data_IF_787275308419
#
_entry.id   IF_787275308419
#
_cell.length_a   1.000
_cell.length_b   1.000
_cell.length_c   1.000
_cell.angle_alpha   90.00
_cell.angle_beta   90.00
_cell.angle_gamma   90.00
#
_symmetry.space_group_name_H-M   'P 1'
#
loop_
_entity.id
_entity.type
_entity.pdbx_description
1 polymer ?
2 non-polymer ?
3 non-polymer ?
4 water ?
#
# COMPACT_ATOMS: atom_id res chain seq x y z
N UNK A 10 1.45 -42.65 -8.32
CA UNK A 10 2.79 -42.31 -7.87
C UNK A 10 3.78 -42.30 -9.03
N UNK A 11 4.28 -41.10 -9.37
CA UNK A 11 5.23 -40.96 -10.47
C UNK A 11 5.81 -39.55 -10.58
N UNK A 12 5.15 -38.56 -9.97
CA UNK A 12 5.44 -37.16 -10.28
C UNK A 12 5.95 -36.36 -9.09
N UNK A 13 5.25 -36.39 -7.96
CA UNK A 13 5.44 -35.43 -6.89
C UNK A 13 5.80 -36.12 -5.59
N UNK A 14 6.73 -35.52 -4.84
CA UNK A 14 7.10 -36.01 -3.53
C UNK A 14 6.31 -35.29 -2.45
N UNK A 15 6.08 -35.93 -1.31
CA UNK A 15 5.39 -35.24 -0.20
C UNK A 15 6.11 -33.98 0.25
N UNK A 16 7.44 -33.98 0.24
CA UNK A 16 8.18 -32.79 0.64
C UNK A 16 7.96 -31.65 -0.35
N UNK A 17 7.98 -31.95 -1.64
CA UNK A 17 7.72 -30.91 -2.65
C UNK A 17 6.30 -30.38 -2.53
N UNK A 18 5.33 -31.28 -2.29
CA UNK A 18 3.96 -30.85 -2.09
C UNK A 18 3.83 -29.92 -0.89
N UNK A 19 4.49 -30.28 0.23
CA UNK A 19 4.40 -29.45 1.42
C UNK A 19 5.06 -28.10 1.21
N UNK A 20 6.18 -28.05 0.49
CA UNK A 20 6.84 -26.78 0.22
C UNK A 20 5.98 -25.88 -0.67
N UNK A 21 5.37 -26.47 -1.70
CA UNK A 21 4.42 -25.74 -2.54
C UNK A 21 3.27 -25.16 -1.69
N UNK A 22 2.68 -26.01 -0.85
CA UNK A 22 1.60 -25.59 0.03
C UNK A 22 2.03 -24.43 0.92
N UNK A 23 3.22 -24.52 1.50
CA UNK A 23 3.67 -23.48 2.44
C UNK A 23 3.98 -22.18 1.72
N UNK A 24 4.51 -22.24 0.49
CA UNK A 24 4.66 -21.02 -0.29
C UNK A 24 3.33 -20.35 -0.56
N UNK A 25 2.32 -21.13 -0.95
CA UNK A 25 0.98 -20.59 -1.13
C UNK A 25 0.48 -19.92 0.15
N UNK A 26 0.67 -20.59 1.29
CA UNK A 26 0.19 -20.04 2.55
C UNK A 26 0.93 -18.76 2.94
N UNK A 27 2.22 -18.67 2.62
CA UNK A 27 2.97 -17.45 2.89
C UNK A 27 2.43 -16.29 2.04
N UNK A 28 2.13 -16.56 0.77
CA UNK A 28 1.56 -15.49 -0.06
C UNK A 28 0.20 -15.06 0.47
N UNK A 29 -0.63 -16.01 0.91
CA UNK A 29 -1.92 -15.64 1.49
C UNK A 29 -1.73 -14.83 2.77
N UNK A 30 -0.71 -15.17 3.56
CA UNK A 30 -0.41 -14.38 4.75
C UNK A 30 -0.08 -12.94 4.40
N UNK A 31 0.71 -12.75 3.34
CA UNK A 31 1.04 -11.39 2.94
C UNK A 31 -0.18 -10.65 2.39
N UNK A 32 -1.09 -11.37 1.73
CA UNK A 32 -2.34 -10.75 1.31
C UNK A 32 -3.14 -10.29 2.52
N UNK A 33 -3.22 -11.13 3.55
CA UNK A 33 -3.93 -10.76 4.77
C UNK A 33 -3.30 -9.53 5.40
N UNK A 34 -1.96 -9.49 5.43
CA UNK A 34 -1.26 -8.34 6.00
C UNK A 34 -1.52 -7.07 5.21
N UNK A 35 -1.67 -7.18 3.89
CA UNK A 35 -1.87 -6.00 3.05
C UNK A 35 -3.25 -5.37 3.19
N UNK A 36 -4.20 -6.06 3.82
CA UNK A 36 -5.56 -5.53 3.93
C UNK A 36 -5.62 -4.43 4.99
N UNK A 37 -6.30 -3.32 4.71
CA UNK A 37 -6.67 -2.41 5.79
C UNK A 37 -7.66 -3.09 6.72
N UNK A 38 -7.62 -2.73 8.00
CA UNK A 38 -8.43 -3.41 9.00
C UNK A 38 -9.92 -3.32 8.68
N UNK A 39 -10.38 -2.14 8.26
CA UNK A 39 -11.81 -1.95 8.00
C UNK A 39 -12.27 -2.76 6.80
N UNK A 40 -11.61 -2.58 5.64
CA UNK A 40 -12.00 -3.31 4.45
C UNK A 40 -11.83 -4.81 4.59
N UNK A 41 -10.92 -5.24 5.46
CA UNK A 41 -10.72 -6.66 5.72
C UNK A 41 -12.01 -7.32 6.16
N UNK A 42 -12.76 -6.66 7.06
CA UNK A 42 -13.98 -7.21 7.62
C UNK A 42 -15.24 -6.71 6.95
N UNK A 43 -15.17 -5.62 6.19
CA UNK A 43 -16.38 -4.98 5.66
C UNK A 43 -16.52 -5.07 4.15
N UNK A 44 -15.43 -4.94 3.40
CA UNK A 44 -15.53 -4.82 1.95
C UNK A 44 -15.86 -6.15 1.30
N UNK A 45 -16.82 -6.14 0.38
CA UNK A 45 -17.21 -7.36 -0.32
C UNK A 45 -17.97 -6.98 -1.59
N UNK A 46 -17.97 -7.91 -2.54
CA UNK A 46 -18.75 -7.79 -3.76
C UNK A 46 -20.17 -8.28 -3.54
N UNK A 47 -21.09 -7.98 -4.45
CA UNK A 47 -22.48 -8.44 -4.27
C UNK A 47 -22.56 -9.95 -4.11
N UNK A 48 -23.32 -10.38 -3.10
CA UNK A 48 -23.55 -11.80 -2.80
C UNK A 48 -22.23 -12.53 -2.50
N UNK A 49 -21.24 -11.80 -2.00
CA UNK A 49 -19.98 -12.38 -1.59
C UNK A 49 -19.64 -11.91 -0.17
N UNK A 50 -18.75 -12.66 0.48
CA UNK A 50 -18.31 -12.34 1.83
C UNK A 50 -17.08 -11.46 1.80
N UNK A 51 -16.79 -10.75 2.89
CA UNK A 51 -15.50 -10.07 3.02
C UNK A 51 -14.38 -11.09 3.16
N UNK A 52 -13.15 -10.62 2.92
CA UNK A 52 -12.01 -11.53 2.96
C UNK A 52 -11.76 -12.10 4.35
N UNK A 53 -12.23 -11.42 5.39
CA UNK A 53 -12.13 -11.97 6.74
C UNK A 53 -12.75 -13.36 6.82
N UNK A 54 -13.97 -13.50 6.29
CA UNK A 54 -14.65 -14.79 6.32
C UNK A 54 -13.94 -15.83 5.45
N UNK A 55 -13.45 -15.41 4.28
CA UNK A 55 -12.74 -16.35 3.41
C UNK A 55 -11.48 -16.89 4.09
N UNK A 56 -10.70 -16.00 4.71
CA UNK A 56 -9.48 -16.44 5.37
C UNK A 56 -9.79 -17.33 6.57
N UNK A 57 -10.87 -17.01 7.31
CA UNK A 57 -11.29 -17.90 8.38
C UNK A 57 -11.66 -19.28 7.84
N UNK A 58 -12.33 -19.33 6.68
CA UNK A 58 -12.65 -20.60 6.04
C UNK A 58 -11.38 -21.39 5.72
N UNK A 59 -10.38 -20.71 5.16
CA UNK A 59 -9.12 -21.39 4.81
C UNK A 59 -8.43 -21.95 6.05
N UNK A 60 -8.36 -21.15 7.12
CA UNK A 60 -7.72 -21.61 8.35
C UNK A 60 -8.46 -22.79 8.96
N UNK A 61 -9.80 -22.75 8.91
CA UNK A 61 -10.57 -23.88 9.40
C UNK A 61 -10.34 -25.14 8.59
N UNK A 62 -10.16 -24.99 7.28
CA UNK A 62 -9.84 -26.15 6.46
C UNK A 62 -8.47 -26.72 6.82
N UNK A 63 -7.51 -25.86 7.12
CA UNK A 63 -6.19 -26.36 7.56
C UNK A 63 -6.34 -27.11 8.88
N UNK A 64 -7.16 -26.59 9.80
CA UNK A 64 -7.43 -27.31 11.04
C UNK A 64 -8.04 -28.68 10.76
N UNK A 65 -8.99 -28.74 9.83
CA UNK A 65 -9.62 -29.99 9.45
C UNK A 65 -8.60 -31.00 8.94
N UNK A 66 -7.70 -30.56 8.06
CA UNK A 66 -6.70 -31.47 7.50
C UNK A 66 -5.69 -31.92 8.55
N UNK A 67 -5.27 -31.01 9.43
CA UNK A 67 -4.37 -31.39 10.52
C UNK A 67 -5.02 -32.43 11.42
N UNK A 68 -6.31 -32.24 11.72
CA UNK A 68 -7.05 -33.21 12.52
C UNK A 68 -7.14 -34.56 11.82
N UNK A 69 -7.35 -34.54 10.50
CA UNK A 69 -7.32 -35.78 9.71
C UNK A 69 -5.98 -36.49 9.87
N UNK A 70 -4.88 -35.76 9.68
CA UNK A 70 -3.56 -36.40 9.79
C UNK A 70 -3.29 -36.90 11.20
N UNK A 71 -3.80 -36.22 12.22
CA UNK A 71 -3.52 -36.61 13.60
C UNK A 71 -4.33 -37.83 14.02
N UNK A 72 -5.64 -37.81 13.80
CA UNK A 72 -6.53 -38.90 14.24
C UNK A 72 -6.61 -40.04 13.25
N UNK A 73 -6.15 -39.86 12.01
CA UNK A 73 -6.23 -40.89 11.01
C UNK A 73 -7.52 -40.91 10.21
N UNK A 74 -8.51 -40.09 10.59
CA UNK A 74 -9.80 -40.06 9.92
C UNK A 74 -10.30 -38.62 9.92
N UNK A 75 -10.91 -38.16 8.84
CA UNK A 75 -11.48 -36.81 8.83
C UNK A 75 -12.81 -36.76 9.56
N UNK A 76 -13.06 -35.62 10.22
CA UNK A 76 -14.32 -35.34 10.90
C UNK A 76 -15.05 -34.24 10.14
N UNK A 77 -16.14 -34.59 9.48
CA UNK A 77 -16.93 -33.64 8.73
C UNK A 77 -18.07 -33.08 9.57
N UNK A 85 -17.22 -15.63 16.99
CA UNK A 85 -16.88 -14.37 16.34
C UNK A 85 -15.76 -14.54 15.32
N UNK A 86 -15.81 -13.77 14.24
CA UNK A 86 -14.76 -13.84 13.23
C UNK A 86 -13.51 -13.12 13.72
N UNK A 87 -12.34 -13.73 13.56
CA UNK A 87 -11.11 -13.10 14.06
C UNK A 87 -10.73 -11.87 13.25
N UNK A 88 -10.18 -10.87 13.94
CA UNK A 88 -9.58 -9.74 13.28
C UNK A 88 -8.29 -10.12 12.58
N UNK A 89 -7.68 -9.12 11.95
CA UNK A 89 -6.47 -9.38 11.15
C UNK A 89 -5.35 -9.95 12.00
N UNK A 90 -5.09 -9.35 13.17
CA UNK A 90 -3.96 -9.76 13.98
C UNK A 90 -4.18 -11.16 14.56
N UNK A 91 -5.35 -11.42 15.13
CA UNK A 91 -5.64 -12.75 15.66
C UNK A 91 -5.59 -13.80 14.56
N UNK A 92 -6.12 -13.47 13.38
CA UNK A 92 -6.09 -14.40 12.27
C UNK A 92 -4.66 -14.69 11.82
N UNK A 93 -3.79 -13.67 11.86
CA UNK A 93 -2.40 -13.88 11.48
C UNK A 93 -1.69 -14.78 12.49
N UNK A 94 -1.98 -14.60 13.79
CA UNK A 94 -1.40 -15.48 14.79
C UNK A 94 -1.88 -16.92 14.59
N UNK A 95 -3.17 -17.10 14.35
CA UNK A 95 -3.73 -18.41 14.03
C UNK A 95 -3.06 -19.01 12.80
N UNK A 96 -2.85 -18.19 11.78
CA UNK A 96 -2.19 -18.62 10.55
C UNK A 96 -0.78 -19.11 10.82
N UNK A 97 -0.04 -18.39 11.66
CA UNK A 97 1.34 -18.80 11.95
C UNK A 97 1.38 -20.08 12.78
N UNK A 98 0.43 -20.24 13.71
CA UNK A 98 0.33 -21.49 14.44
C UNK A 98 0.08 -22.66 13.49
N UNK A 99 -0.86 -22.47 12.56
CA UNK A 99 -1.15 -23.51 11.57
C UNK A 99 0.06 -23.80 10.69
N UNK A 100 0.82 -22.76 10.34
CA UNK A 100 2.03 -22.95 9.54
C UNK A 100 3.03 -23.83 10.28
N UNK A 101 3.30 -23.50 11.54
CA UNK A 101 4.23 -24.31 12.33
C UNK A 101 3.76 -25.75 12.45
N UNK A 102 2.46 -25.95 12.69
CA UNK A 102 1.96 -27.31 12.88
C UNK A 102 2.00 -28.10 11.58
N UNK A 103 1.71 -27.47 10.44
CA UNK A 103 1.84 -28.13 9.15
C UNK A 103 3.29 -28.52 8.90
N UNK A 104 4.22 -27.60 9.15
CA UNK A 104 5.63 -27.91 8.92
C UNK A 104 6.19 -28.96 9.86
N UNK A 105 5.61 -29.12 11.04
CA UNK A 105 6.09 -30.12 11.98
C UNK A 105 5.42 -31.48 11.82
N UNK A 106 4.19 -31.53 11.31
CA UNK A 106 3.42 -32.77 11.33
C UNK A 106 3.24 -33.42 9.96
N UNK A 107 3.18 -32.65 8.89
CA UNK A 107 2.99 -33.21 7.55
C UNK A 107 4.19 -34.06 7.12
N UNK A 108 5.44 -33.66 7.41
CA UNK A 108 6.56 -34.57 7.07
C UNK A 108 6.45 -35.94 7.73
N UNK A 109 5.80 -36.03 8.88
CA UNK A 109 5.59 -37.31 9.55
C UNK A 109 4.49 -38.14 8.91
N UNK A 110 3.73 -37.59 7.97
CA UNK A 110 2.66 -38.35 7.35
C UNK A 110 3.24 -39.51 6.54
N UNK A 111 2.80 -40.71 6.85
CA UNK A 111 3.17 -41.88 6.05
C UNK A 111 2.70 -41.68 4.61
N UNK A 112 3.64 -41.83 3.67
CA UNK A 112 3.33 -41.59 2.26
C UNK A 112 2.37 -42.64 1.71
N UNK A 113 2.15 -43.74 2.44
CA UNK A 113 1.05 -44.63 2.13
C UNK A 113 -0.28 -44.05 2.55
N UNK A 114 -0.32 -43.33 3.68
CA UNK A 114 -1.55 -42.67 4.11
C UNK A 114 -2.06 -41.68 3.07
N UNK A 115 -1.14 -41.04 2.34
CA UNK A 115 -1.53 -40.00 1.39
C UNK A 115 -2.51 -40.50 0.35
N UNK A 116 -2.50 -41.81 0.06
CA UNK A 116 -3.28 -42.35 -1.04
C UNK A 116 -4.49 -43.16 -0.62
N UNK A 117 -4.68 -43.42 0.67
CA UNK A 117 -5.82 -44.21 1.12
C UNK A 117 -7.10 -43.39 0.99
N UNK A 118 -8.03 -43.76 0.10
CA UNK A 118 -9.25 -42.96 -0.06
C UNK A 118 -10.19 -43.10 1.14
N UNK A 119 -9.93 -42.33 2.20
CA UNK A 119 -10.83 -42.30 3.34
C UNK A 119 -12.21 -41.83 2.91
N UNK A 120 -13.23 -42.21 3.69
CA UNK A 120 -14.62 -41.99 3.33
C UNK A 120 -15.11 -40.67 3.90
N UNK A 121 -15.71 -39.86 3.05
CA UNK A 121 -16.32 -38.58 3.37
C UNK A 121 -17.79 -38.62 2.92
N UNK A 122 -18.65 -37.74 3.46
CA UNK A 122 -20.06 -37.72 3.02
C UNK A 122 -20.23 -37.64 1.51
N UNK A 123 -19.35 -36.95 0.79
CA UNK A 123 -19.42 -36.92 -0.66
C UNK A 123 -19.08 -38.29 -1.25
N UNK A 124 -17.87 -38.78 -0.98
CA UNK A 124 -17.44 -40.09 -1.43
C UNK A 124 -16.09 -40.48 -0.86
N UNK A 125 -15.26 -41.12 -1.68
CA UNK A 125 -13.91 -41.47 -1.29
C UNK A 125 -12.96 -40.32 -1.59
N UNK A 126 -11.95 -40.14 -0.74
CA UNK A 126 -10.98 -39.09 -0.99
C UNK A 126 -9.70 -39.35 -0.21
N UNK A 127 -8.59 -39.37 -0.92
CA UNK A 127 -7.28 -39.47 -0.31
C UNK A 127 -6.95 -38.16 0.41
N UNK A 128 -6.01 -38.20 1.35
CA UNK A 128 -5.40 -36.96 1.83
C UNK A 128 -4.76 -36.13 0.73
N UNK A 129 -4.24 -36.78 -0.32
CA UNK A 129 -3.63 -36.03 -1.43
C UNK A 129 -4.68 -35.21 -2.16
N UNK A 130 -5.81 -35.84 -2.51
CA UNK A 130 -6.88 -35.11 -3.20
C UNK A 130 -7.43 -33.99 -2.33
N UNK A 131 -7.58 -34.26 -1.02
CA UNK A 131 -8.09 -33.23 -0.12
C UNK A 131 -7.12 -32.06 0.01
N UNK A 132 -5.82 -32.33 0.05
CA UNK A 132 -4.83 -31.26 0.14
C UNK A 132 -4.80 -30.45 -1.15
N UNK A 133 -4.92 -31.13 -2.30
CA UNK A 133 -4.97 -30.40 -3.57
C UNK A 133 -6.21 -29.52 -3.64
N UNK A 134 -7.35 -30.01 -3.13
CA UNK A 134 -8.55 -29.18 -3.10
C UNK A 134 -8.37 -28.00 -2.16
N UNK A 135 -7.75 -28.22 -0.99
CA UNK A 135 -7.50 -27.13 -0.06
C UNK A 135 -6.65 -26.05 -0.69
N UNK A 136 -5.58 -26.47 -1.40
CA UNK A 136 -4.71 -25.52 -2.08
C UNK A 136 -5.47 -24.74 -3.15
N UNK A 137 -6.31 -25.45 -3.93
CA UNK A 137 -7.07 -24.78 -4.98
C UNK A 137 -8.05 -23.76 -4.38
N UNK A 138 -8.73 -24.15 -3.30
CA UNK A 138 -9.66 -23.23 -2.65
C UNK A 138 -8.94 -22.00 -2.11
N UNK A 139 -7.74 -22.20 -1.56
CA UNK A 139 -6.96 -21.07 -1.06
C UNK A 139 -6.58 -20.13 -2.19
N UNK A 140 -6.09 -20.68 -3.31
CA UNK A 140 -5.72 -19.83 -4.45
C UNK A 140 -6.93 -19.08 -4.99
N UNK A 141 -8.07 -19.76 -5.06
CA UNK A 141 -9.32 -19.17 -5.53
C UNK A 141 -9.72 -17.96 -4.69
N UNK A 142 -9.86 -18.16 -3.37
CA UNK A 142 -10.26 -17.06 -2.51
C UNK A 142 -9.18 -15.99 -2.40
N UNK A 143 -7.91 -16.35 -2.58
CA UNK A 143 -6.86 -15.35 -2.55
C UNK A 143 -6.91 -14.45 -3.77
N UNK A 144 -7.24 -15.01 -4.94
CA UNK A 144 -7.46 -14.15 -6.10
C UNK A 144 -8.63 -13.20 -5.90
N UNK A 145 -9.71 -13.72 -5.29
CA UNK A 145 -10.81 -12.82 -4.92
C UNK A 145 -10.32 -11.70 -4.00
N UNK A 146 -9.43 -12.04 -3.05
CA UNK A 146 -8.86 -11.02 -2.18
C UNK A 146 -7.96 -10.05 -2.91
N UNK A 147 -7.30 -10.50 -3.97
CA UNK A 147 -6.57 -9.59 -4.85
C UNK A 147 -7.50 -8.52 -5.40
N UNK A 148 -8.66 -8.95 -5.91
CA UNK A 148 -9.63 -7.98 -6.42
C UNK A 148 -10.07 -7.03 -5.31
N UNK A 149 -10.33 -7.57 -4.12
CA UNK A 149 -10.72 -6.72 -3.00
C UNK A 149 -9.65 -5.68 -2.68
N UNK A 150 -8.39 -6.10 -2.64
CA UNK A 150 -7.29 -5.19 -2.36
C UNK A 150 -7.22 -4.07 -3.39
N UNK A 151 -7.35 -4.42 -4.67
CA UNK A 151 -7.34 -3.39 -5.71
C UNK A 151 -8.50 -2.42 -5.51
N UNK A 152 -9.68 -2.92 -5.13
CA UNK A 152 -10.81 -2.03 -4.92
C UNK A 152 -10.67 -1.20 -3.65
N UNK A 153 -9.78 -1.58 -2.73
CA UNK A 153 -9.49 -0.79 -1.55
C UNK A 153 -8.27 0.12 -1.74
N UNK A 154 -7.73 0.21 -2.96
CA UNK A 154 -6.61 1.07 -3.22
C UNK A 154 -5.26 0.54 -2.77
N UNK A 155 -5.08 -0.78 -2.78
CA UNK A 155 -3.87 -1.43 -2.28
C UNK A 155 -3.28 -2.29 -3.40
N UNK A 156 -1.98 -2.18 -3.59
CA UNK A 156 -1.27 -3.07 -4.51
C UNK A 156 -1.07 -4.42 -3.83
N UNK A 157 -1.60 -5.51 -4.38
CA UNK A 157 -1.40 -6.81 -3.76
C UNK A 157 0.04 -7.27 -3.92
N UNK A 158 0.51 -8.19 -3.08
CA UNK A 158 1.82 -8.78 -3.31
C UNK A 158 1.84 -9.52 -4.64
N UNK A 159 3.02 -9.55 -5.26
CA UNK A 159 3.14 -10.16 -6.58
C UNK A 159 2.78 -11.64 -6.52
N UNK A 160 2.03 -12.11 -7.51
CA UNK A 160 1.51 -13.48 -7.47
C UNK A 160 2.63 -14.49 -7.68
N UNK A 161 3.51 -14.26 -8.64
CA UNK A 161 4.58 -15.20 -8.94
C UNK A 161 5.69 -15.14 -7.87
N UNK B 11 -10.30 39.40 -16.52
CA UNK B 11 -9.44 38.57 -15.68
C UNK B 11 -10.25 37.36 -15.21
N UNK B 12 -9.59 36.37 -14.61
CA UNK B 12 -10.18 35.05 -14.50
C UNK B 12 -10.20 34.46 -13.09
N UNK B 13 -9.15 34.68 -12.29
CA UNK B 13 -8.90 33.89 -11.10
C UNK B 13 -8.73 34.80 -9.89
N UNK B 14 -9.42 34.46 -8.78
CA UNK B 14 -9.27 35.21 -7.54
C UNK B 14 -8.10 34.67 -6.71
N UNK B 15 -7.49 35.51 -5.88
CA UNK B 15 -6.42 35.01 -5.01
C UNK B 15 -6.86 33.89 -4.09
N UNK B 16 -8.09 33.95 -3.58
CA UNK B 16 -8.59 32.88 -2.73
C UNK B 16 -8.71 31.57 -3.50
N UNK B 17 -9.21 31.64 -4.75
CA UNK B 17 -9.31 30.43 -5.57
C UNK B 17 -7.93 29.85 -5.86
N UNK B 18 -6.96 30.71 -6.17
CA UNK B 18 -5.61 30.24 -6.45
C UNK B 18 -4.99 29.59 -5.21
N UNK B 19 -5.20 30.20 -4.03
CA UNK B 19 -4.67 29.63 -2.81
C UNK B 19 -5.30 28.28 -2.50
N UNK B 20 -6.60 28.14 -2.73
CA UNK B 20 -7.24 26.85 -2.47
C UNK B 20 -6.75 25.78 -3.44
N UNK B 21 -6.59 26.13 -4.71
CA UNK B 21 -6.02 25.19 -5.67
C UNK B 21 -4.62 24.74 -5.23
N UNK B 22 -3.79 25.72 -4.84
CA UNK B 22 -2.45 25.43 -4.36
C UNK B 22 -2.48 24.48 -3.17
N UNK B 23 -3.37 24.74 -2.21
CA UNK B 23 -3.43 23.93 -1.01
C UNK B 23 -3.95 22.52 -1.29
N UNK B 24 -4.86 22.38 -2.26
CA UNK B 24 -5.27 21.04 -2.67
C UNK B 24 -4.12 20.24 -3.26
N UNK B 25 -3.34 20.90 -4.14
CA UNK B 25 -2.14 20.25 -4.67
C UNK B 25 -1.19 19.84 -3.55
N UNK B 26 -1.01 20.72 -2.57
CA UNK B 26 -0.08 20.44 -1.47
C UNK B 26 -0.57 19.27 -0.62
N UNK B 27 -1.88 19.18 -0.40
CA UNK B 27 -2.43 18.04 0.35
C UNK B 27 -2.20 16.74 -0.40
N UNK B 28 -2.40 16.74 -1.72
CA UNK B 28 -2.11 15.54 -2.49
C UNK B 28 -0.64 15.15 -2.39
N UNK B 29 0.26 16.14 -2.47
CA UNK B 29 1.69 15.83 -2.34
C UNK B 29 2.00 15.28 -0.94
N UNK B 30 1.32 15.79 0.08
CA UNK B 30 1.51 15.26 1.42
C UNK B 30 1.12 13.79 1.49
N UNK B 31 0.01 13.43 0.85
CA UNK B 31 -0.39 12.02 0.86
C UNK B 31 0.58 11.17 0.06
N UNK B 32 1.16 11.71 -1.02
CA UNK B 32 2.19 10.98 -1.75
C UNK B 32 3.39 10.72 -0.85
N UNK B 33 3.83 11.76 -0.12
CA UNK B 33 4.95 11.59 0.80
C UNK B 33 4.62 10.53 1.85
N UNK B 34 3.40 10.56 2.38
CA UNK B 34 3.01 9.59 3.39
C UNK B 34 2.99 8.17 2.85
N UNK B 35 2.64 8.00 1.57
CA UNK B 35 2.55 6.68 0.97
C UNK B 35 3.93 6.04 0.72
N UNK B 36 5.00 6.82 0.77
CA UNK B 36 6.32 6.27 0.49
C UNK B 36 6.79 5.40 1.66
N UNK B 37 7.37 4.24 1.38
CA UNK B 37 8.14 3.54 2.42
C UNK B 37 9.38 4.34 2.76
N UNK B 38 9.82 4.21 4.01
CA UNK B 38 10.92 5.02 4.50
C UNK B 38 12.19 4.82 3.68
N UNK B 39 12.50 3.57 3.34
CA UNK B 39 13.75 3.28 2.64
C UNK B 39 13.71 3.85 1.21
N UNK B 40 12.70 3.49 0.43
CA UNK B 40 12.63 3.97 -0.94
C UNK B 40 12.43 5.47 -1.04
N UNK B 41 11.89 6.08 0.02
CA UNK B 41 11.75 7.53 0.05
C UNK B 41 13.09 8.22 -0.12
N UNK B 42 14.12 7.72 0.56
CA UNK B 42 15.44 8.32 0.52
C UNK B 42 16.38 7.65 -0.47
N UNK B 43 16.06 6.45 -0.93
CA UNK B 43 17.01 5.66 -1.72
C UNK B 43 16.60 5.46 -3.18
N UNK B 44 15.32 5.22 -3.45
CA UNK B 44 14.91 4.82 -4.80
C UNK B 44 14.94 6.01 -5.76
N UNK B 45 15.48 5.77 -6.95
CA UNK B 45 15.56 6.81 -7.97
C UNK B 45 15.82 6.17 -9.33
N UNK B 46 15.43 6.90 -10.37
CA UNK B 46 15.72 6.52 -11.75
C UNK B 46 17.13 6.98 -12.13
N UNK B 47 17.67 6.47 -13.24
CA UNK B 47 19.01 6.91 -13.66
C UNK B 47 19.10 8.43 -13.83
N UNK B 48 20.17 9.00 -13.26
CA UNK B 48 20.44 10.43 -13.33
C UNK B 48 19.31 11.26 -12.72
N UNK B 49 18.58 10.67 -11.77
CA UNK B 49 17.52 11.37 -11.04
C UNK B 49 17.73 11.19 -9.55
N UNK B 50 17.15 12.11 -8.79
CA UNK B 50 17.25 12.08 -7.34
C UNK B 50 16.11 11.25 -6.74
N UNK B 51 16.27 10.77 -5.51
CA UNK B 51 15.14 10.18 -4.80
C UNK B 51 14.10 11.23 -4.48
N UNK B 52 12.88 10.77 -4.15
CA UNK B 52 11.80 11.70 -3.89
C UNK B 52 12.06 12.56 -2.65
N UNK B 53 12.89 12.08 -1.72
CA UNK B 53 13.26 12.88 -0.56
C UNK B 53 13.82 14.24 -0.98
N UNK B 54 14.76 14.23 -1.93
CA UNK B 54 15.37 15.47 -2.39
C UNK B 54 14.35 16.35 -3.13
N UNK B 55 13.50 15.75 -3.96
CA UNK B 55 12.48 16.52 -4.67
C UNK B 55 11.54 17.22 -3.70
N UNK B 56 11.09 16.51 -2.67
CA UNK B 56 10.14 17.11 -1.73
C UNK B 56 10.81 18.17 -0.88
N UNK B 57 12.09 17.97 -0.53
CA UNK B 57 12.83 19.03 0.15
C UNK B 57 12.94 20.27 -0.74
N UNK B 58 13.16 20.07 -2.04
CA UNK B 58 13.19 21.19 -2.98
C UNK B 58 11.87 21.93 -2.98
N UNK B 59 10.76 21.20 -3.02
CA UNK B 59 9.44 21.85 -3.01
C UNK B 59 9.22 22.66 -1.75
N UNK B 60 9.57 22.09 -0.59
CA UNK B 60 9.39 22.79 0.67
C UNK B 60 10.26 24.04 0.73
N UNK B 61 11.50 23.96 0.23
CA UNK B 61 12.35 25.13 0.17
C UNK B 61 11.79 26.21 -0.73
N UNK B 62 11.16 25.81 -1.84
CA UNK B 62 10.51 26.80 -2.70
C UNK B 62 9.35 27.48 -1.99
N UNK B 63 8.60 26.73 -1.19
CA UNK B 63 7.52 27.34 -0.41
C UNK B 63 8.09 28.34 0.59
N UNK B 64 9.21 27.99 1.23
CA UNK B 64 9.86 28.94 2.13
C UNK B 64 10.29 30.20 1.39
N UNK B 65 10.84 30.03 0.19
CA UNK B 65 11.24 31.16 -0.64
C UNK B 65 10.06 32.09 -0.91
N UNK B 66 8.93 31.52 -1.32
CA UNK B 66 7.77 32.34 -1.64
C UNK B 66 7.19 33.01 -0.40
N UNK B 67 7.18 32.30 0.73
CA UNK B 67 6.69 32.89 1.98
C UNK B 67 7.54 34.09 2.39
N UNK B 68 8.87 33.94 2.31
CA UNK B 68 9.73 35.07 2.66
C UNK B 68 9.61 36.21 1.67
N UNK B 69 9.36 35.90 0.39
CA UNK B 69 9.03 36.94 -0.58
C UNK B 69 7.81 37.73 -0.13
N UNK B 70 6.73 37.04 0.22
CA UNK B 70 5.53 37.72 0.67
C UNK B 70 5.76 38.51 1.96
N UNK B 71 6.62 37.99 2.84
CA UNK B 71 6.84 38.61 4.15
C UNK B 71 7.70 39.86 4.06
N UNK B 72 8.79 39.81 3.30
CA UNK B 72 9.75 40.91 3.24
C UNK B 72 9.51 41.85 2.07
N UNK B 73 8.68 41.47 1.11
CA UNK B 73 8.41 42.30 -0.05
C UNK B 73 9.29 42.03 -1.25
N UNK B 74 10.45 41.39 -1.05
CA UNK B 74 11.36 41.05 -2.13
C UNK B 74 11.76 39.59 -1.99
N UNK B 75 11.99 38.88 -3.10
CA UNK B 75 12.26 37.43 -3.03
C UNK B 75 13.46 37.05 -2.18
N UNK B 76 14.68 37.25 -2.72
CA UNK B 76 15.98 36.81 -2.23
C UNK B 76 16.34 35.46 -2.86
N UNK B 77 17.25 35.49 -3.83
CA UNK B 77 17.68 34.27 -4.50
C UNK B 77 19.15 33.96 -4.18
N UNK B 85 21.36 17.99 6.80
CA UNK B 85 21.03 16.76 6.10
C UNK B 85 19.61 16.81 5.54
N UNK B 86 19.31 15.89 4.64
CA UNK B 86 17.96 15.83 4.07
C UNK B 86 16.99 15.28 5.11
N UNK B 87 15.82 15.89 5.27
CA UNK B 87 14.87 15.41 6.29
C UNK B 87 14.27 14.07 5.91
N UNK B 88 14.02 13.25 6.94
CA UNK B 88 13.27 12.03 6.76
C UNK B 88 11.79 12.31 6.55
N UNK B 89 11.04 11.22 6.35
CA UNK B 89 9.62 11.34 6.05
C UNK B 89 8.88 12.13 7.12
N UNK B 90 9.10 11.78 8.39
CA UNK B 90 8.35 12.40 9.48
C UNK B 90 8.70 13.88 9.64
N UNK B 91 10.00 14.20 9.66
CA UNK B 91 10.41 15.59 9.77
C UNK B 91 9.92 16.40 8.59
N UNK B 92 9.99 15.82 7.39
CA UNK B 92 9.53 16.53 6.21
C UNK B 92 8.03 16.77 6.26
N UNK B 93 7.26 15.82 6.79
CA UNK B 93 5.82 16.02 6.92
C UNK B 93 5.50 17.11 7.94
N UNK B 94 6.24 17.16 9.05
CA UNK B 94 6.04 18.23 10.01
C UNK B 94 6.35 19.59 9.38
N UNK B 95 7.46 19.66 8.64
CA UNK B 95 7.81 20.88 7.90
C UNK B 95 6.72 21.26 6.91
N UNK B 96 6.19 20.26 6.20
CA UNK B 96 5.12 20.48 5.23
C UNK B 96 3.88 21.08 5.90
N UNK B 97 3.51 20.56 7.08
CA UNK B 97 2.33 21.08 7.76
C UNK B 97 2.58 22.48 8.29
N UNK B 98 3.79 22.77 8.78
CA UNK B 98 4.14 24.13 9.14
C UNK B 98 3.97 25.08 7.97
N UNK B 99 4.47 24.68 6.80
CA UNK B 99 4.35 25.51 5.60
C UNK B 99 2.90 25.67 5.18
N UNK B 100 2.09 24.61 5.31
CA UNK B 100 0.68 24.70 4.98
C UNK B 100 -0.02 25.73 5.86
N UNK B 101 0.22 25.66 7.17
CA UNK B 101 -0.40 26.62 8.08
C UNK B 101 0.04 28.05 7.76
N UNK B 102 1.34 28.24 7.49
CA UNK B 102 1.83 29.58 7.22
C UNK B 102 1.27 30.13 5.91
N UNK B 103 1.17 29.29 4.88
CA UNK B 103 0.53 29.71 3.64
C UNK B 103 -0.92 30.12 3.89
N UNK B 104 -1.69 29.25 4.55
CA UNK B 104 -3.09 29.54 4.78
C UNK B 104 -3.33 30.77 5.62
N UNK B 105 -2.37 31.12 6.49
CA UNK B 105 -2.51 32.30 7.33
C UNK B 105 -1.97 33.57 6.69
N UNK B 106 -1.02 33.48 5.76
CA UNK B 106 -0.35 34.67 5.26
C UNK B 106 -0.66 35.03 3.83
N UNK B 107 -0.97 34.05 2.96
CA UNK B 107 -1.30 34.38 1.58
C UNK B 107 -2.58 35.20 1.46
N UNK B 108 -3.64 34.95 2.23
CA UNK B 108 -4.80 35.86 2.15
C UNK B 108 -4.46 37.31 2.46
N UNK B 109 -3.39 37.55 3.22
CA UNK B 109 -2.96 38.92 3.53
C UNK B 109 -2.21 39.58 2.38
N UNK B 110 -1.93 38.87 1.30
CA UNK B 110 -1.14 39.42 0.20
C UNK B 110 -1.90 40.58 -0.46
N UNK B 111 -1.21 41.72 -0.59
CA UNK B 111 -1.83 42.91 -1.10
C UNK B 111 -2.23 42.74 -2.57
N UNK B 112 -3.09 43.64 -3.03
CA UNK B 112 -3.45 43.67 -4.45
C UNK B 112 -2.23 44.02 -5.30
N UNK B 113 -1.43 45.01 -4.86
CA UNK B 113 -0.20 45.31 -5.56
C UNK B 113 0.71 44.07 -5.62
N UNK B 114 0.80 43.33 -4.53
CA UNK B 114 1.82 42.30 -4.35
C UNK B 114 1.33 40.95 -4.89
N UNK B 115 0.92 40.97 -6.15
CA UNK B 115 0.54 39.77 -6.89
C UNK B 115 0.96 39.94 -8.34
N UNK B 116 0.88 41.17 -8.82
CA UNK B 116 1.30 41.52 -10.18
C UNK B 116 2.60 42.29 -10.24
N UNK B 117 3.05 42.88 -9.12
CA UNK B 117 4.29 43.64 -9.06
C UNK B 117 5.47 42.75 -9.44
N UNK B 118 6.04 42.92 -10.63
CA UNK B 118 7.09 42.01 -11.09
C UNK B 118 8.42 42.28 -10.43
N UNK B 119 8.69 41.62 -9.30
CA UNK B 119 9.98 41.79 -8.63
C UNK B 119 11.11 41.28 -9.52
N UNK B 120 12.33 41.70 -9.19
CA UNK B 120 13.48 41.50 -10.07
C UNK B 120 14.32 40.34 -9.54
N UNK B 121 13.98 39.14 -9.98
CA UNK B 121 14.78 37.96 -9.76
C UNK B 121 16.04 38.03 -10.58
N UNK B 122 17.08 37.35 -10.14
CA UNK B 122 18.29 37.20 -10.98
C UNK B 122 17.97 36.70 -12.40
N UNK B 123 16.90 35.92 -12.56
CA UNK B 123 16.50 35.50 -13.91
C UNK B 123 15.88 36.65 -14.68
N UNK B 124 15.03 37.43 -14.03
CA UNK B 124 14.43 38.59 -14.66
C UNK B 124 13.23 39.08 -13.87
N UNK B 125 12.31 39.76 -14.57
CA UNK B 125 11.11 40.26 -13.93
C UNK B 125 10.09 39.13 -13.73
N UNK B 126 9.46 39.09 -12.57
CA UNK B 126 8.42 38.10 -12.31
C UNK B 126 7.50 38.56 -11.19
N UNK B 127 6.21 38.47 -11.42
CA UNK B 127 5.16 38.70 -10.43
C UNK B 127 5.15 37.56 -9.41
N UNK B 128 4.62 37.82 -8.22
CA UNK B 128 4.26 36.70 -7.33
C UNK B 128 3.31 35.70 -7.97
N UNK B 129 2.41 36.15 -8.86
CA UNK B 129 1.50 35.23 -9.51
C UNK B 129 2.24 34.25 -10.41
N UNK B 130 3.14 34.77 -11.26
CA UNK B 130 3.93 33.90 -12.12
C UNK B 130 4.78 32.94 -11.31
N UNK B 131 5.40 33.44 -10.23
CA UNK B 131 6.23 32.59 -9.39
C UNK B 131 5.42 31.48 -8.73
N UNK B 132 4.21 31.81 -8.27
CA UNK B 132 3.37 30.80 -7.61
C UNK B 132 2.90 29.76 -8.63
N UNK B 133 2.56 30.20 -9.84
CA UNK B 133 2.19 29.24 -10.88
C UNK B 133 3.35 28.33 -11.24
N UNK B 134 4.56 28.88 -11.27
CA UNK B 134 5.74 28.05 -11.52
C UNK B 134 5.97 27.06 -10.38
N UNK B 135 5.77 27.50 -9.14
CA UNK B 135 5.92 26.61 -7.99
C UNK B 135 4.93 25.46 -8.06
N UNK B 136 3.68 25.76 -8.39
CA UNK B 136 2.66 24.72 -8.50
C UNK B 136 3.00 23.75 -9.63
N UNK B 137 3.48 24.27 -10.76
CA UNK B 137 3.88 23.42 -11.88
C UNK B 137 5.01 22.48 -11.46
N UNK B 138 6.03 23.02 -10.79
CA UNK B 138 7.16 22.20 -10.36
C UNK B 138 6.71 21.12 -9.39
N UNK B 139 5.78 21.47 -8.49
CA UNK B 139 5.28 20.49 -7.54
C UNK B 139 4.54 19.36 -8.25
N UNK B 140 3.67 19.70 -9.20
CA UNK B 140 2.93 18.67 -9.94
C UNK B 140 3.90 17.79 -10.73
N UNK B 141 4.92 18.41 -11.33
CA UNK B 141 5.92 17.69 -12.11
C UNK B 141 6.64 16.64 -11.25
N UNK B 142 7.24 17.08 -10.14
CA UNK B 142 7.96 16.16 -9.27
C UNK B 142 7.02 15.18 -8.59
N UNK B 143 5.76 15.54 -8.37
CA UNK B 143 4.82 14.61 -7.77
C UNK B 143 4.47 13.49 -8.73
N UNK B 144 4.35 13.79 -10.03
CA UNK B 144 4.16 12.72 -11.00
C UNK B 144 5.35 11.78 -11.06
N UNK B 145 6.57 12.36 -10.98
CA UNK B 145 7.75 11.51 -10.86
C UNK B 145 7.67 10.61 -9.62
N UNK B 146 7.19 11.17 -8.50
CA UNK B 146 6.98 10.36 -7.31
C UNK B 146 5.93 9.29 -7.48
N UNK B 147 4.92 9.55 -8.31
CA UNK B 147 3.95 8.51 -8.66
C UNK B 147 4.66 7.32 -9.30
N UNK B 148 5.54 7.61 -10.25
CA UNK B 148 6.29 6.51 -10.89
C UNK B 148 7.14 5.78 -9.86
N UNK B 149 7.79 6.53 -8.97
CA UNK B 149 8.60 5.90 -7.91
C UNK B 149 7.75 4.98 -7.04
N UNK B 150 6.57 5.45 -6.62
CA UNK B 150 5.68 4.65 -5.79
C UNK B 150 5.30 3.36 -6.50
N UNK B 151 4.93 3.46 -7.79
CA UNK B 151 4.59 2.25 -8.53
C UNK B 151 5.77 1.29 -8.59
N UNK B 152 6.99 1.81 -8.76
CA UNK B 152 8.16 0.94 -8.80
C UNK B 152 8.52 0.37 -7.43
N UNK B 153 8.01 0.96 -6.35
CA UNK B 153 8.19 0.40 -5.02
C UNK B 153 7.01 -0.47 -4.59
N UNK B 154 6.08 -0.74 -5.49
CA UNK B 154 4.96 -1.61 -5.17
C UNK B 154 3.84 -0.95 -4.39
N UNK B 155 3.64 0.36 -4.57
CA UNK B 155 2.66 1.12 -3.82
C UNK B 155 1.69 1.76 -4.79
N UNK B 156 0.40 1.67 -4.48
CA UNK B 156 -0.62 2.40 -5.23
C UNK B 156 -0.61 3.86 -4.77
N UNK B 157 -0.34 4.81 -5.66
CA UNK B 157 -0.34 6.21 -5.25
C UNK B 157 -1.76 6.67 -4.96
N UNK B 158 -1.92 7.73 -4.16
CA UNK B 158 -3.26 8.31 -3.99
C UNK B 158 -3.78 8.81 -5.33
N UNK B 159 -5.10 8.77 -5.48
CA UNK B 159 -5.71 9.09 -6.76
C UNK B 159 -5.44 10.54 -7.14
N UNK B 160 -5.06 10.75 -8.40
CA UNK B 160 -4.93 12.09 -8.96
C UNK B 160 -6.33 12.64 -9.22
N UNK B 161 -6.98 13.01 -8.13
CA UNK B 161 -8.39 13.42 -8.14
C UNK B 161 -8.61 14.73 -8.89
#
# INVERSE_FOLDING_TARGET
MHHHHHHSDKLLLSPAELLAHWQGHRDLTRRVIEAFPEEGFAAHHAPDMRPFQAMACELAGMVEYQLDWFRRGQPTWDENDQKKELPGRAELLAWWDKLTAELGAEVPQVSTEMWATPATTPFGKMSPLMSVMYLIDNEVHHRGQGYVYLRELGVTPPAFYERRNLPPLG
MHHHHHHSDKLLLSPAELLAHWQGHRDLTRRVIEAFPEEGFAAHHAPDMRPFQAMACELAGMVEYQLDWFRRGQPTWDENDQKKELPGRAELLAWWDKLTAELGAEVPQVSTEMWATPATTPFGKMSPLMSVMYLIDNEVHHRGQGYVYLRELGVTPPAFYERRNLPPLG
#
